data_IF_092202435245
#
_entry.id   IF_092202435245
#
_cell.length_a   1.000
_cell.length_b   1.000
_cell.length_c   1.000
_cell.angle_alpha   90.00
_cell.angle_beta   90.00
_cell.angle_gamma   90.00
#
_symmetry.space_group_name_H-M   'P 1'
#
loop_
_entity.id
_entity.type
_entity.pdbx_description
1 polymer ?
#
# COMPACT_ATOMS: atom_id res chain seq x y z
N UNK A 1 -9.05 6.93 -22.91
CA UNK A 1 -9.72 7.08 -21.33
C UNK A 1 -9.14 6.15 -20.14
N UNK A 2 -8.25 6.34 -19.66
CA UNK A 2 -7.84 4.98 -19.39
C UNK A 2 -7.77 5.33 -17.38
N UNK A 3 -9.18 4.99 -16.83
CA UNK A 3 -9.55 5.19 -15.64
C UNK A 3 -11.33 4.96 -15.08
N UNK A 4 -11.92 4.39 -16.04
CA UNK A 4 -13.34 4.37 -15.69
C UNK A 4 -13.32 3.29 -15.04
N UNK A 5 -12.39 2.10 -15.06
CA UNK A 5 -12.75 0.99 -14.55
C UNK A 5 -11.57 0.54 -13.04
N UNK A 6 -11.12 1.59 -12.81
CA UNK A 6 -9.58 1.06 -11.63
C UNK A 6 -10.49 1.10 -10.47
N UNK A 7 -10.24 -0.23 -9.56
CA UNK A 7 -10.58 -0.31 -8.16
C UNK A 7 -9.82 -0.03 -7.25
N UNK A 8 -9.57 0.42 -6.36
CA UNK A 8 -9.16 0.49 -5.05
C UNK A 8 -9.64 -0.13 -4.03
N UNK A 9 -8.65 0.20 -2.73
CA UNK A 9 -9.36 -0.13 -1.53
C UNK A 9 -9.30 1.64 -1.17
N UNK A 10 -10.34 1.61 -0.10
CA UNK A 10 -10.46 3.16 0.44
C UNK A 10 -10.88 2.40 2.11
N UNK A 11 -9.81 3.67 2.34
CA UNK A 11 -10.27 3.31 4.28
C UNK A 11 -9.66 4.63 4.94
N UNK A 12 -9.91 5.00 6.07
CA UNK A 12 -9.47 6.08 6.95
C UNK A 12 -9.46 5.50 8.54
N UNK A 13 -8.04 5.48 9.16
CA UNK A 13 -7.93 5.26 10.42
C UNK A 13 -7.03 6.05 11.25
N UNK A 14 -7.32 6.03 12.83
CA UNK A 14 -6.17 7.01 13.56
C UNK A 14 -5.67 6.15 14.23
N UNK A 15 -5.78 4.45 14.26
CA UNK A 15 -4.88 3.93 15.26
C UNK A 15 -3.68 3.10 14.90
N UNK A 16 -3.92 2.55 13.42
CA UNK A 16 -2.62 1.89 12.85
C UNK A 16 -3.29 1.51 11.47
N UNK A 17 -2.40 1.14 10.66
CA UNK A 17 -2.46 0.33 9.22
C UNK A 17 -3.19 -0.92 8.79
N UNK A 18 -3.64 -1.94 10.20
CA UNK A 18 -4.13 -3.07 10.12
C UNK A 18 -5.52 -2.37 10.59
N UNK A 19 -5.68 -1.45 11.15
CA UNK A 19 -7.22 -0.89 11.41
C UNK A 19 -7.73 -0.70 10.07
N UNK A 20 -7.17 0.22 9.37
CA UNK A 20 -7.79 0.94 8.10
C UNK A 20 -7.79 -0.55 7.21
N UNK A 21 -7.18 -1.93 6.98
CA UNK A 21 -6.95 -2.62 6.59
C UNK A 21 -8.09 -3.60 7.01
N UNK A 22 -8.64 -3.50 7.87
CA UNK A 22 -9.98 -4.13 8.43
C UNK A 22 -10.81 -3.59 7.98
N UNK A 23 -11.34 -2.45 7.81
CA UNK A 23 -12.28 -1.56 7.51
C UNK A 23 -12.81 -1.32 6.19
N UNK A 24 -11.37 -1.37 5.94
CA UNK A 24 -11.14 -0.91 4.13
C UNK A 24 -12.35 -1.63 2.85
N UNK A 25 -12.85 -1.05 2.22
CA UNK A 25 -13.52 -1.48 1.27
C UNK A 25 -13.26 -1.36 -0.03
N UNK A 26 -13.44 -2.19 -0.88
CA UNK A 26 -13.02 -1.71 -2.52
C UNK A 26 -14.00 -0.99 -3.42
N UNK A 27 -13.49 0.16 -3.85
CA UNK A 27 -14.02 1.34 -4.64
C UNK A 27 -13.80 1.44 -5.59
N UNK A 28 -14.89 1.76 -7.11
CA UNK A 28 -14.57 1.96 -8.32
C UNK A 28 -14.24 3.41 -8.51
N UNK A 29 -13.08 3.42 -8.93
CA UNK A 29 -12.68 4.69 -8.96
C UNK A 29 -13.48 5.94 -9.92
N UNK A 30 -13.74 6.96 -9.46
CA UNK A 30 -14.13 8.28 -10.40
C UNK A 30 -13.15 8.64 -11.58
N UNK A 31 -13.70 9.10 -12.93
CA UNK A 31 -12.96 9.91 -13.65
C UNK A 31 -11.86 10.64 -13.87
N UNK A 32 -10.61 10.62 -13.93
CA UNK A 32 -9.62 11.32 -13.62
C UNK A 32 -9.20 10.98 -12.05
N UNK A 33 -9.57 9.85 -11.80
CA UNK A 33 -8.16 9.36 -10.64
C UNK A 33 -8.07 8.05 -11.54
N UNK A 34 -6.68 8.23 -11.99
CA UNK A 34 -5.92 7.09 -12.60
C UNK A 34 -4.50 6.75 -12.00
N UNK A 35 -4.83 6.55 -10.20
CA UNK A 35 -3.93 6.04 -9.36
C UNK A 35 -4.72 5.31 -7.99
N UNK A 36 -4.31 4.11 -7.14
CA UNK A 36 -4.73 4.22 -6.16
C UNK A 36 -3.51 4.87 -5.30
N UNK A 37 -4.18 5.43 -4.24
CA UNK A 37 -2.97 6.24 -3.24
C UNK A 37 -2.99 5.55 -1.71
N UNK A 38 -2.24 5.57 -1.03
CA UNK A 38 -1.97 5.49 0.29
C UNK A 38 -0.92 6.34 1.01
N UNK A 39 -1.20 6.75 1.98
CA UNK A 39 -0.90 7.67 2.95
C UNK A 39 -0.49 7.72 4.21
N UNK A 40 0.27 8.30 5.32
CA UNK A 40 -0.07 8.31 6.80
C UNK A 40 0.40 10.02 6.97
N UNK A 41 -0.33 10.46 7.88
CA UNK A 41 -0.10 11.64 8.21
C UNK A 41 0.13 12.32 9.71
N UNK A 42 1.11 12.72 10.25
CA UNK A 42 0.90 13.14 11.53
C UNK A 42 1.06 14.17 11.69
N UNK A 43 -0.03 14.59 12.61
CA UNK A 43 -0.53 15.74 13.12
C UNK A 43 -0.19 16.19 14.57
N UNK A 44 1.20 16.42 14.88
CA UNK A 44 1.41 17.24 15.89
C UNK A 44 0.42 18.43 16.55
N UNK A 45 -0.32 17.92 18.06
CA UNK A 45 -0.66 19.49 18.68
C UNK A 45 0.60 19.64 19.78
N UNK A 46 0.28 20.56 20.69
CA UNK A 46 1.26 21.11 21.76
C UNK A 46 1.27 19.84 22.51
N UNK A 47 -0.44 18.73 22.77
CA UNK A 47 -0.22 17.78 23.82
C UNK A 47 -0.42 16.32 23.48
N UNK A 48 -0.50 16.12 21.70
CA UNK A 48 -0.58 14.91 21.11
C UNK A 48 0.24 14.92 19.72
N UNK A 49 0.52 13.78 19.56
CA UNK A 49 0.66 13.55 18.15
C UNK A 49 -0.27 12.40 18.03
N UNK A 50 -1.31 12.80 16.39
CA UNK A 50 -2.24 11.81 16.00
C UNK A 50 -1.64 11.33 14.66
N UNK A 51 -1.82 10.10 14.08
CA UNK A 51 -1.13 9.67 12.64
C UNK A 51 -2.84 9.26 12.19
N UNK A 52 -3.17 9.73 10.99
CA UNK A 52 -3.89 9.03 10.25
C UNK A 52 -3.14 8.68 9.03
N UNK A 53 -3.79 7.18 8.89
CA UNK A 53 -3.98 6.41 7.72
C UNK A 53 -5.02 6.26 6.62
N UNK A 54 -4.61 6.39 5.39
CA UNK A 54 -5.48 6.55 4.47
C UNK A 54 -5.50 5.69 3.20
N UNK A 55 -6.24 5.23 2.50
CA UNK A 55 -5.75 4.50 1.24
C UNK A 55 -7.12 5.16 0.45
N UNK A 56 -7.35 5.59 -0.40
CA UNK A 56 -8.53 6.01 -2.10
C UNK A 56 -7.73 6.15 -3.19
N UNK A 57 -8.64 6.34 -4.22
CA UNK A 57 -8.59 6.86 -5.79
C UNK A 57 -8.06 8.32 -5.57
N UNK A 58 -6.86 7.97 -6.18
CA UNK A 58 -6.24 9.68 -6.39
C UNK A 58 -5.76 10.48 -8.19
N UNK A 59 -5.59 11.22 -8.90
CA UNK A 59 -5.19 11.96 -9.61
C UNK A 59 -3.50 11.40 -9.94
N UNK A 60 -3.03 11.10 -10.75
CA UNK A 60 -1.68 11.00 -11.44
C UNK A 60 -1.25 12.44 -10.59
N UNK A 61 -1.54 13.61 -10.29
CA UNK A 61 -1.43 15.00 -9.71
C UNK A 61 -1.44 15.26 -8.18
N UNK A 62 -2.25 13.86 -7.40
CA UNK A 62 -1.89 13.68 -6.37
C UNK A 62 -0.68 13.13 -5.61
N UNK A 63 -0.38 12.41 -6.64
CA UNK A 63 0.80 11.69 -6.30
C UNK A 63 2.57 12.22 -6.36
N UNK A 64 2.64 12.90 -5.00
CA UNK A 64 3.72 13.64 -4.55
C UNK A 64 4.00 13.64 -3.12
N UNK A 65 5.14 12.92 -3.11
CA UNK A 65 5.92 13.51 -1.80
C UNK A 65 5.41 12.14 -0.43
N UNK A 66 4.65 12.28 0.42
CA UNK A 66 4.30 11.60 1.41
C UNK A 66 3.15 10.34 1.01
N UNK A 67 2.98 10.50 -0.81
CA UNK A 67 1.60 9.27 -0.89
C UNK A 67 2.25 8.56 -1.31
N UNK A 68 2.06 7.48 -1.40
CA UNK A 68 2.49 6.28 -2.10
C UNK A 68 1.65 5.76 -3.03
N UNK A 69 2.15 5.99 -4.23
CA UNK A 69 0.63 5.94 -5.63
C UNK A 69 1.66 4.64 -6.39
N UNK A 70 0.10 3.73 -6.87
CA UNK A 70 0.45 2.52 -7.51
C UNK A 70 -0.68 2.66 -8.96
N UNK A 71 -0.48 1.94 -10.03
CA UNK A 71 -1.54 2.24 -10.92
C UNK A 71 -1.79 0.18 -10.87
N UNK A 72 -3.29 -0.18 -11.20
CA UNK A 72 -3.77 -1.31 -11.39
C UNK A 72 -4.75 -1.94 -10.29
N UNK A 73 -5.57 -2.66 -10.68
CA UNK A 73 -6.50 -2.78 -9.54
C UNK A 73 -6.23 -3.45 -8.16
N UNK A 74 -6.73 -3.08 -7.27
CA UNK A 74 -6.54 -2.91 -5.73
C UNK A 74 -4.98 -3.07 -5.61
N UNK A 75 -4.06 -2.34 -5.82
CA UNK A 75 -2.80 -2.25 -5.89
C UNK A 75 -2.03 -1.76 -4.75
N UNK A 76 -3.27 -1.07 -4.10
CA UNK A 76 -2.91 -0.37 -2.76
C UNK A 76 -3.22 -1.40 -1.53
N UNK A 77 -3.23 -2.98 -1.80
CA UNK A 77 -3.49 -3.13 -0.57
C UNK A 77 -2.25 -3.84 0.28
N UNK A 78 -1.79 -3.31 -0.25
CA UNK A 78 -0.15 -3.18 0.98
C UNK A 78 0.04 -2.03 1.40
N UNK A 79 0.24 -2.19 3.22
CA UNK A 79 0.78 -1.66 3.76
C UNK A 79 1.73 -0.19 3.65
N UNK A 80 2.04 0.64 3.04
CA UNK A 80 3.10 1.45 3.57
C UNK A 80 4.06 1.48 4.28
N UNK A 81 4.62 1.31 4.48
CA UNK A 81 5.81 1.45 5.88
C UNK A 81 5.90 -0.64 6.47
N UNK A 82 4.90 -1.14 6.20
CA UNK A 82 5.67 -2.44 6.18
C UNK A 82 7.31 -2.55 4.86
N UNK A 83 8.02 -2.45 5.29
CA UNK A 83 9.43 -3.00 4.46
C UNK A 83 9.37 -4.37 4.24
N UNK A 84 8.69 -4.57 3.12
CA UNK A 84 8.84 -5.76 2.48
C UNK A 84 10.14 -6.32 2.80
N UNK A 85 11.00 -6.71 3.59
CA UNK A 85 11.97 -8.04 3.70
C UNK A 85 11.49 -9.18 2.55
N UNK A 86 11.13 -8.76 1.47
CA UNK A 86 11.38 -9.50 0.37
C UNK A 86 12.91 -10.21 0.66
N UNK A 87 13.33 -10.80 1.50
CA UNK A 87 14.82 -11.41 1.29
C UNK A 87 14.61 -12.60 1.34
N UNK A 88 14.53 -12.90 0.20
CA UNK A 88 15.06 -14.08 -0.70
C UNK A 88 13.88 -15.29 -0.45
N UNK A 89 12.78 -15.94 -1.31
CA UNK A 89 12.70 -16.82 -1.53
C UNK A 89 14.01 -17.39 -2.41
N UNK A 90 14.93 -17.77 -2.54
CA UNK A 90 15.41 -18.24 -3.10
C UNK A 90 16.48 -18.72 -2.62
N UNK A 91 16.17 -19.68 -1.30
CA UNK A 91 17.21 -20.55 -1.30
C UNK A 91 16.86 -22.00 -2.55
N UNK A 92 17.24 -21.77 -3.55
CA UNK A 92 17.30 -22.79 -4.80
C UNK A 92 18.17 -24.05 -4.17
N UNK A 93 17.87 -24.85 -3.60
CA UNK A 93 18.35 -26.17 -3.93
C UNK A 93 20.04 -26.56 -4.03
N UNK A 94 20.48 -26.25 -2.59
CA UNK A 94 22.03 -26.02 -2.14
C UNK A 94 22.37 -27.40 -1.72
N UNK A 95 20.97 -28.03 -0.77
CA UNK A 95 21.25 -29.43 -0.23
C UNK A 95 21.40 -30.53 -1.56
N UNK A 96 21.04 -30.83 -2.90
CA UNK A 96 20.99 -32.14 -3.45
C UNK A 96 22.92 -32.37 -3.84
N UNK A 97 24.00 -31.36 -3.80
CA UNK A 97 25.47 -31.24 -3.93
C UNK A 97 26.09 -31.73 -3.09
N UNK A 98 25.55 -31.76 -1.94
CA UNK A 98 26.32 -32.72 -1.11
C UNK A 98 26.88 -34.07 -0.96
N UNK A 99 25.41 -34.63 -1.89
CA UNK A 99 25.50 -35.78 -1.64
C UNK A 99 26.15 -36.95 -2.66
N UNK A 100 26.89 -35.59 -3.56
CA UNK A 100 27.76 -36.85 -4.65
C UNK A 100 29.08 -36.35 -4.95
N UNK A 101 29.86 -35.85 -3.71
CA UNK A 101 31.20 -35.13 -3.91
C UNK A 101 31.81 -35.86 -2.83
N UNK A 102 32.05 -37.12 -2.21
CA UNK A 102 32.72 -37.60 -1.19
C UNK A 102 31.92 -38.12 -0.18
#
# INVERSE_FOLDING_TARGET
MTGANLKCYECISTKSWNDCASVQKEVTCALGNDRCGSAVKEEKSSSASVAIYAKSCLAQSQCSGVTHCCSGNLCNSANPGKKSSATGVIMFLAYAIVAFVR
#
